data_IF_893630676165
#
_entry.id   IF_893630676165
#
_cell.length_a   1.000
_cell.length_b   1.000
_cell.length_c   1.000
_cell.angle_alpha   90.00
_cell.angle_beta   90.00
_cell.angle_gamma   90.00
#
_symmetry.space_group_name_H-M   'P 1'
#
loop_
_entity.id
_entity.type
_entity.pdbx_description
1 polymer ?
#
# COMPACT_ATOMS: atom_id res chain seq x y z
N UNK A 1 -2.61 1.11 -29.20
CA UNK A 1 -1.16 1.13 -28.10
C UNK A 1 -0.22 1.97 -28.88
N UNK A 2 -0.38 3.06 -27.91
CA UNK A 2 0.26 4.53 -28.52
C UNK A 2 1.81 3.87 -27.90
N UNK A 3 2.98 4.23 -29.81
CA UNK A 3 4.37 3.96 -28.86
C UNK A 3 4.85 4.51 -27.48
N UNK A 4 4.22 5.22 -27.38
CA UNK A 4 4.26 6.04 -26.24
C UNK A 4 4.39 4.93 -24.64
N UNK A 5 3.45 4.00 -24.80
CA UNK A 5 3.22 3.04 -23.85
C UNK A 5 3.73 1.98 -23.77
N UNK A 6 4.54 1.81 -24.77
CA UNK A 6 5.81 0.62 -24.86
C UNK A 6 6.75 0.81 -24.22
N UNK A 7 7.30 2.02 -24.00
CA UNK A 7 8.29 1.92 -22.95
C UNK A 7 8.41 1.57 -21.66
N UNK A 8 7.14 2.39 -20.73
CA UNK A 8 6.93 2.15 -19.79
C UNK A 8 6.03 0.71 -19.48
N UNK A 9 5.77 0.24 -20.78
CA UNK A 9 5.24 -1.29 -20.01
C UNK A 9 6.95 -2.57 -20.19
N UNK A 10 7.61 -2.24 -20.96
CA UNK A 10 8.95 -3.00 -21.12
C UNK A 10 9.82 -2.75 -19.69
N UNK A 11 9.73 -1.68 -19.68
CA UNK A 11 10.42 -1.42 -18.51
C UNK A 11 9.69 -1.95 -17.13
N UNK A 12 8.56 -1.88 -17.01
CA UNK A 12 7.47 -2.77 -15.88
C UNK A 12 7.95 -4.28 -15.74
N UNK A 13 8.00 -4.54 -17.31
CA UNK A 13 8.27 -5.65 -17.42
C UNK A 13 9.61 -6.53 -17.32
N UNK A 14 10.70 -5.46 -17.45
CA UNK A 14 12.13 -5.98 -17.19
C UNK A 14 11.78 -6.03 -15.57
N UNK A 15 11.44 -4.61 -14.75
CA UNK A 15 11.63 -4.81 -13.16
C UNK A 15 11.09 -5.66 -12.44
N UNK A 16 9.41 -6.52 -13.26
CA UNK A 16 9.22 -7.47 -12.63
C UNK A 16 9.97 -9.03 -13.17
N UNK A 17 10.64 -9.26 -13.99
CA UNK A 17 11.53 -10.36 -14.08
C UNK A 17 12.80 -9.92 -13.49
N UNK A 18 12.92 -8.96 -12.92
CA UNK A 18 14.25 -8.94 -11.99
C UNK A 18 14.11 -8.95 -10.82
N UNK A 19 12.71 -9.00 -10.20
CA UNK A 19 12.37 -9.31 -8.75
C UNK A 19 12.04 -10.55 -8.48
N UNK A 20 11.44 -11.12 -9.48
CA UNK A 20 11.21 -12.75 -9.31
C UNK A 20 12.51 -13.43 -8.91
N UNK A 21 13.72 -13.86 -9.64
CA UNK A 21 14.41 -14.34 -9.17
C UNK A 21 15.59 -13.60 -8.02
N UNK A 22 15.23 -12.21 -7.56
CA UNK A 22 15.98 -11.34 -6.34
C UNK A 22 14.61 -12.63 -5.04
N UNK A 23 13.31 -12.37 -5.23
CA UNK A 23 13.07 -13.09 -4.12
C UNK A 23 12.73 -14.19 -4.04
N UNK A 24 13.02 -15.18 -4.76
CA UNK A 24 13.90 -16.44 -4.85
C UNK A 24 15.07 -16.33 -4.01
N UNK A 25 15.99 -15.77 -4.26
CA UNK A 25 16.99 -15.66 -3.40
C UNK A 25 16.54 -15.15 -1.45
N UNK A 26 16.49 -14.25 -1.71
CA UNK A 26 15.66 -13.89 -0.40
C UNK A 26 14.45 -14.57 0.67
N UNK A 27 14.10 -15.69 -0.27
CA UNK A 27 13.29 -17.19 0.71
C UNK A 27 14.54 -18.14 0.76
N UNK A 28 15.72 -18.39 0.14
CA UNK A 28 16.94 -19.00 0.32
C UNK A 28 17.88 -18.38 1.15
N UNK A 29 17.76 -17.46 1.65
CA UNK A 29 18.88 -16.40 2.23
C UNK A 29 18.84 -16.04 3.28
N UNK A 30 17.23 -15.37 3.79
CA UNK A 30 16.90 -14.57 4.66
C UNK A 30 17.08 -15.72 6.31
N UNK A 31 17.51 -15.35 6.98
CA UNK A 31 17.33 -15.58 8.67
C UNK A 31 15.92 -15.89 8.56
N UNK A 32 15.34 -16.96 9.30
CA UNK A 32 13.84 -17.28 9.94
C UNK A 32 13.70 -15.88 11.22
N UNK A 33 14.58 -15.64 11.99
CA UNK A 33 14.75 -14.40 13.02
C UNK A 33 16.00 -13.54 12.34
N UNK A 34 15.14 -12.25 12.71
CA UNK A 34 16.14 -11.09 13.05
C UNK A 34 15.69 -10.01 13.76
N UNK A 35 16.58 -9.19 14.65
CA UNK A 35 16.72 -8.28 15.54
C UNK A 35 16.22 -6.83 14.60
N UNK A 36 15.27 -6.70 14.25
CA UNK A 36 14.96 -5.11 13.77
C UNK A 36 15.40 -3.95 14.32
N UNK A 37 16.41 -3.11 14.49
CA UNK A 37 16.76 -1.86 15.25
C UNK A 37 15.45 -1.18 14.68
N UNK A 38 14.83 -0.12 15.90
CA UNK A 38 14.04 1.07 16.39
C UNK A 38 12.27 0.31 15.71
N UNK A 39 12.13 -1.09 16.04
CA UNK A 39 10.86 -1.76 15.41
C UNK A 39 9.79 -0.94 16.27
N UNK A 40 9.71 0.00 17.45
CA UNK A 40 8.52 0.59 16.89
C UNK A 40 8.54 2.45 16.48
N UNK A 41 9.74 2.82 16.23
CA UNK A 41 9.33 3.95 15.46
C UNK A 41 9.06 3.60 13.66
N UNK A 42 9.40 2.04 13.60
CA UNK A 42 9.20 1.58 12.08
C UNK A 42 7.42 1.70 12.08
N UNK A 43 6.50 0.73 13.25
CA UNK A 43 5.40 0.74 13.31
C UNK A 43 4.52 2.16 12.85
N UNK A 44 4.86 3.47 13.82
CA UNK A 44 4.22 4.42 14.41
C UNK A 44 5.12 5.27 12.97
N UNK A 45 6.13 5.21 12.01
CA UNK A 45 6.05 6.06 10.95
C UNK A 45 5.49 5.29 10.01
N UNK A 46 4.80 3.88 9.75
CA UNK A 46 4.06 3.02 8.70
C UNK A 46 2.43 3.68 9.10
N UNK A 47 2.20 4.04 10.36
CA UNK A 47 1.05 4.69 11.15
C UNK A 47 0.76 6.09 10.64
N UNK A 48 1.53 6.47 10.69
CA UNK A 48 2.26 7.80 10.32
C UNK A 48 1.57 8.38 8.84
N UNK A 49 2.37 7.35 8.07
CA UNK A 49 1.73 7.51 6.25
C UNK A 49 0.27 7.30 6.00
N UNK A 50 -0.02 6.06 6.77
CA UNK A 50 -1.81 6.05 6.64
C UNK A 50 -2.31 7.01 7.12
N UNK A 51 -2.03 8.12 8.36
CA UNK A 51 -2.82 9.29 8.91
C UNK A 51 -2.53 10.18 8.02
N UNK A 52 -1.50 10.33 7.21
CA UNK A 52 -1.14 11.89 6.13
C UNK A 52 -1.33 11.86 4.99
N UNK A 53 -2.13 10.13 4.64
CA UNK A 53 -2.76 10.01 3.58
C UNK A 53 -3.96 10.47 3.31
N UNK A 54 -4.50 9.83 4.44
CA UNK A 54 -6.31 10.21 4.78
C UNK A 54 -6.43 11.73 4.99
N UNK A 55 -5.90 12.34 6.24
CA UNK A 55 -5.61 13.66 5.67
C UNK A 55 -5.45 14.34 4.49
N UNK A 56 -4.23 14.04 3.69
CA UNK A 56 -3.99 14.21 2.35
C UNK A 56 -5.12 14.46 1.53
N UNK A 57 -6.30 12.83 1.24
CA UNK A 57 -7.35 12.27 0.37
C UNK A 57 -8.47 13.39 0.89
N UNK A 58 -8.41 13.31 2.22
CA UNK A 58 -9.90 14.38 2.82
C UNK A 58 -9.44 15.62 2.31
N UNK A 59 -8.21 16.77 2.56
CA UNK A 59 -7.98 18.03 2.56
C UNK A 59 -8.39 18.31 0.88
N UNK A 60 -7.57 17.24 0.21
CA UNK A 60 -8.03 17.33 -1.21
C UNK A 60 -9.22 16.91 -2.00
N UNK A 61 -10.17 16.29 -1.71
CA UNK A 61 -11.22 15.95 -1.77
C UNK A 61 -12.12 17.39 -1.65
N UNK A 62 -12.09 18.16 -0.57
CA UNK A 62 -13.15 18.72 0.23
C UNK A 62 -12.70 20.04 -0.54
N UNK A 63 -11.65 20.41 -1.39
CA UNK A 63 -11.04 21.14 -1.99
C UNK A 63 -11.53 20.75 -3.50
N UNK A 64 -12.43 20.06 -3.98
CA UNK A 64 -12.65 19.59 -5.35
C UNK A 64 -11.11 19.19 -5.95
N UNK A 65 -10.21 19.18 -5.57
CA UNK A 65 -9.11 18.82 -6.10
C UNK A 65 -8.75 17.19 -6.57
N UNK A 66 -8.62 16.93 -7.82
CA UNK A 66 -8.66 15.66 -8.70
C UNK A 66 -7.52 14.91 -7.97
N UNK A 67 -5.95 16.25 -7.35
CA UNK A 67 -4.99 14.81 -7.43
C UNK A 67 -5.46 13.79 -5.83
N UNK A 68 -6.76 14.05 -5.11
CA UNK A 68 -6.99 13.71 -4.05
C UNK A 68 -6.89 12.13 -4.46
N UNK A 69 -6.76 11.62 -6.18
CA UNK A 69 -6.46 10.77 -6.36
C UNK A 69 -5.52 9.70 -6.14
N UNK A 70 -4.24 10.47 -6.51
CA UNK A 70 -3.08 10.03 -5.65
C UNK A 70 -2.50 9.85 -4.59
N UNK A 71 -3.11 10.38 -3.75
CA UNK A 71 -3.22 10.06 -2.25
C UNK A 71 -3.85 9.07 -2.08
N UNK A 72 -4.82 8.73 -2.44
CA UNK A 72 -5.84 7.94 -1.93
C UNK A 72 -5.31 6.67 -2.94
N UNK A 73 -4.34 6.62 -4.06
CA UNK A 73 -3.70 5.49 -4.39
C UNK A 73 -2.64 5.07 -3.53
N UNK A 74 -1.57 6.08 -2.90
CA UNK A 74 -0.95 6.13 -1.81
C UNK A 74 -1.04 5.30 -0.94
N UNK A 75 -1.98 6.10 -0.27
CA UNK A 75 -2.91 5.49 0.84
C UNK A 75 -3.10 3.51 0.79
N UNK A 76 -4.02 3.60 -0.49
CA UNK A 76 -4.24 1.84 -0.44
C UNK A 76 -3.45 1.20 -0.47
N UNK A 77 -2.15 1.48 -1.25
CA UNK A 77 -0.88 0.76 -1.40
C UNK A 77 -0.25 0.52 0.27
N UNK A 78 -0.31 1.61 1.27
CA UNK A 78 0.15 1.44 2.30
C UNK A 78 -0.68 0.33 3.11
N UNK A 79 -2.13 0.93 3.32
CA UNK A 79 -3.13 0.21 3.76
C UNK A 79 -2.71 -1.38 3.79
N UNK A 80 -2.71 -1.74 2.54
CA UNK A 80 -2.51 -3.21 1.91
C UNK A 80 -1.00 -3.92 3.00
N UNK A 81 -0.07 -2.96 2.58
CA UNK A 81 1.32 -3.04 3.38
C UNK A 81 1.13 -2.86 4.87
N UNK A 82 0.56 -2.11 5.29
CA UNK A 82 0.24 -2.47 7.06
C UNK A 82 -0.32 -3.78 7.25
N UNK A 83 -1.44 -4.06 6.68
CA UNK A 83 -2.17 -5.63 6.72
C UNK A 83 -1.20 -6.37 6.34
N UNK A 84 -0.87 -6.87 5.48
CA UNK A 84 0.49 -7.51 5.76
C UNK A 84 1.10 -7.89 6.47
N UNK A 85 2.10 -6.53 7.03
CA UNK A 85 2.86 -6.52 7.99
C UNK A 85 1.82 -7.01 9.93
N UNK A 86 0.92 -6.51 9.93
CA UNK A 86 0.57 -7.18 11.00
C UNK A 86 0.13 -8.82 10.97
N UNK A 87 -0.64 -9.14 9.89
CA UNK A 87 -0.54 -10.82 10.05
C UNK A 87 0.87 -11.30 10.16
N UNK A 88 1.65 -10.85 9.06
CA UNK A 88 2.99 -11.32 9.21
C UNK A 88 3.98 -11.57 10.55
N UNK A 89 3.92 -10.57 11.02
CA UNK A 89 4.44 -10.41 12.33
C UNK A 89 4.07 -10.47 13.51
N UNK A 90 2.52 -11.11 13.49
CA UNK A 90 1.82 -11.58 14.56
C UNK A 90 2.53 -12.89 15.14
N UNK A 91 2.21 -13.40 16.13
CA UNK A 91 2.22 -14.15 17.22
C UNK A 91 1.43 -15.06 17.09
N UNK A 92 1.39 -16.51 16.90
CA UNK A 92 0.18 -17.72 17.07
C UNK A 92 -0.69 -17.10 18.53
N UNK A 93 -2.07 -17.37 18.73
CA UNK A 93 -2.62 -16.79 20.16
C UNK A 93 -3.22 -15.55 19.87
N UNK A 94 -3.37 -15.16 20.99
CA UNK A 94 -4.06 -13.64 21.04
C UNK A 94 -4.14 -12.63 19.99
N UNK A 95 -2.57 -12.78 19.84
CA UNK A 95 -1.79 -11.55 18.91
C UNK A 95 -2.04 -11.97 17.28
N UNK A 96 -2.43 -12.64 16.87
CA UNK A 96 -3.08 -13.35 15.60
C UNK A 96 -4.55 -12.80 15.69
N UNK A 97 -5.44 -12.92 16.60
CA UNK A 97 -6.63 -12.39 16.14
C UNK A 97 -6.86 -10.92 16.72
N UNK A 98 -5.50 -10.43 17.25
CA UNK A 98 -5.83 -8.89 17.56
C UNK A 98 -5.66 -8.28 15.86
N UNK A 99 -4.13 -8.91 15.35
CA UNK A 99 -3.84 -8.54 14.58
C UNK A 99 -4.57 -9.22 13.21
N UNK A 100 -5.51 -10.12 12.59
CA UNK A 100 -6.31 -10.29 12.48
C UNK A 100 -7.29 -9.14 12.29
N UNK A 101 -7.97 -8.63 13.64
CA UNK A 101 -8.50 -7.78 13.25
C UNK A 101 -8.09 -6.28 12.80
N UNK A 102 -7.00 -5.76 13.07
CA UNK A 102 -6.40 -4.39 12.64
C UNK A 102 -6.78 -4.58 11.09
N UNK A 103 -5.86 -5.62 10.52
CA UNK A 103 -5.58 -6.39 9.18
C UNK A 103 -7.07 -5.72 8.63
N UNK A 104 -8.28 -6.51 9.04
CA UNK A 104 -9.24 -6.09 8.37
C UNK A 104 -10.01 -4.38 8.36
N UNK A 105 -9.44 -3.91 9.19
CA UNK A 105 -9.72 -2.35 9.53
C UNK A 105 -8.99 -1.44 8.13
N UNK A 106 -7.45 -1.78 8.21
CA UNK A 106 -6.66 -1.92 7.12
C UNK A 106 -6.70 -2.30 5.66
N UNK A 107 -7.70 -3.10 5.55
CA UNK A 107 -8.37 -3.61 4.23
C UNK A 107 -9.30 -3.20 3.89
N UNK A 108 -10.30 -2.50 5.00
CA UNK A 108 -11.40 -1.79 4.36
C UNK A 108 -11.06 -0.30 3.73
N UNK A 109 -10.10 0.24 4.42
CA UNK A 109 -9.25 1.51 4.34
C UNK A 109 -8.56 1.58 2.99
N UNK A 110 -8.30 0.34 2.69
CA UNK A 110 -7.22 0.36 1.25
C UNK A 110 -8.57 0.35 0.37
N UNK A 111 -9.69 -0.74 0.55
CA UNK A 111 -10.39 -0.28 -0.25
C UNK A 111 -11.48 1.00 -0.48
N UNK A 112 -11.49 1.43 0.52
CA UNK A 112 -12.62 2.82 0.68
C UNK A 112 -11.57 3.74 -0.54
N UNK A 113 -10.10 3.43 -0.44
CA UNK A 113 -9.35 4.37 -0.55
C UNK A 113 -8.76 4.06 -2.55
N UNK A 114 -8.76 2.95 -2.76
CA UNK A 114 -8.51 2.58 -3.75
C UNK A 114 -9.81 2.44 -4.83
N UNK A 115 -11.17 2.46 -4.07
CA UNK A 115 -12.40 2.83 -4.95
C UNK A 115 -12.48 4.63 -4.94
N UNK A 116 -11.74 5.55 -3.85
CA UNK A 116 -11.67 6.52 -4.50
C UNK A 116 -10.70 7.04 -5.85
N UNK A 117 -9.45 5.96 -5.62
CA UNK A 117 -8.79 6.68 -6.55
C UNK A 117 -9.31 6.38 -8.15
N UNK A 118 -10.06 5.41 -7.84
CA UNK A 118 -10.76 4.80 -9.16
C UNK A 118 -11.88 5.53 -9.85
N UNK A 119 -12.66 6.08 -8.87
CA UNK A 119 -13.55 7.05 -9.41
C UNK A 119 -13.38 7.93 -10.40
N UNK A 120 -14.04 7.57 -11.49
CA UNK A 120 -13.84 8.91 -12.55
C UNK A 120 -14.39 9.69 -12.77
N UNK A 121 -13.61 10.57 -13.20
CA UNK A 121 -14.73 12.53 -13.25
C UNK A 121 -15.25 11.80 -14.25
N UNK A 122 -16.72 11.79 -14.24
CA UNK A 122 -17.72 12.11 -14.90
C UNK A 122 -17.90 13.31 -15.88
N UNK A 123 -16.94 13.53 -17.13
CA UNK A 123 -17.06 15.19 -17.27
C UNK A 123 -18.22 15.28 -17.68
N UNK A 124 -18.64 16.79 -17.14
CA UNK A 124 -20.23 17.06 -17.32
C UNK A 124 -19.60 17.92 -18.95
N UNK A 125 -20.16 16.85 -19.27
CA UNK A 125 -20.08 17.18 -21.54
C UNK A 125 -21.51 18.16 -21.06
N UNK A 126 -20.87 19.57 -20.75
CA UNK A 126 -21.86 20.65 -21.50
C UNK A 126 -21.90 20.52 -23.05
#
# INVERSE_FOLDING_TARGET
MRTNDVRPAVFLGVAAGVLMPWMVLLSLTLPDETHVRNWALAWIGLDLLLVAGCIGTVLLLRRGDERYRITASATAAAAGLDCWFDLTTSVYGAELTQAAASAIGELLLAGVCAHLALRSCRGRRE
#
